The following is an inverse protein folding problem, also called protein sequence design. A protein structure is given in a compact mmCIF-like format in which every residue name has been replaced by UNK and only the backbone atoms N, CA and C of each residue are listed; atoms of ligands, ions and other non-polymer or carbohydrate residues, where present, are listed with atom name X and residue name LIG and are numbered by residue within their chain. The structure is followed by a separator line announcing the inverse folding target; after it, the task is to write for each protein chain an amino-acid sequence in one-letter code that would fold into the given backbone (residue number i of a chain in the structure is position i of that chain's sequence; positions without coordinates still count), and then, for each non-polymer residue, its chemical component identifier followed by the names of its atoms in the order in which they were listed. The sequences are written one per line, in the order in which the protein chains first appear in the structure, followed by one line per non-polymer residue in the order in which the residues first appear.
data_IF_331199240641
#
_entry.id   IF_331199240641
#
_cell.length_a   1.000
_cell.length_b   1.000
_cell.length_c   1.000
_cell.angle_alpha   90.00
_cell.angle_beta   90.00
_cell.angle_gamma   90.00
#
_symmetry.space_group_name_H-M   'P 1'
#
loop_
_entity.id
_entity.type
_entity.pdbx_description
1 polymer ?
#
# COMPACT_ATOMS: atom_id res chain seq x y z
N UNK A 1 3.84 5.64 -13.76
CA UNK A 1 3.18 4.47 -12.85
C UNK A 1 2.02 4.00 -13.23
N UNK A 2 2.00 2.82 -13.31
CA UNK A 2 0.71 1.59 -13.58
C UNK A 2 0.57 1.36 -12.05
N UNK A 3 -1.39 1.03 -12.05
CA UNK A 3 -2.17 0.33 -11.24
C UNK A 3 -2.65 -0.62 -11.45
N UNK A 4 -2.99 -1.01 -10.42
CA UNK A 4 -3.81 -2.44 -10.65
C UNK A 4 -4.72 -2.67 -9.28
N UNK A 5 -5.82 -3.37 -9.49
CA UNK A 5 -7.45 -3.02 -8.83
C UNK A 5 -7.17 -4.52 -8.35
N UNK A 6 -7.13 -4.97 -7.23
CA UNK A 6 -7.12 -6.43 -6.60
C UNK A 6 -8.61 -6.48 -5.96
N UNK A 7 -9.15 -7.44 -6.93
CA UNK A 7 -10.88 -7.87 -6.75
C UNK A 7 -10.65 -9.06 -5.86
N UNK A 8 -11.98 -9.39 -5.09
CA UNK A 8 -12.07 -10.76 -4.44
C UNK A 8 -13.84 -10.76 -5.17
N UNK A 9 -14.29 -11.46 -6.05
CA UNK A 9 -15.39 -11.30 -6.97
C UNK A 9 -15.24 -9.82 -7.38
N UNK A 10 -16.48 -9.23 -7.21
CA UNK A 10 -17.21 -8.07 -7.44
C UNK A 10 -16.27 -6.99 -6.65
N UNK A 11 -15.93 -7.41 -5.01
CA UNK A 11 -15.29 -6.55 -4.10
C UNK A 11 -14.35 -5.71 -4.70
N UNK A 12 -13.87 -4.61 -4.35
CA UNK A 12 -12.60 -3.88 -4.00
C UNK A 12 -11.57 -4.31 -2.88
N UNK A 13 -10.72 -5.08 -2.93
CA UNK A 13 -9.82 -5.31 -2.32
C UNK A 13 -8.92 -3.95 -1.66
N UNK A 14 -8.18 -3.76 -2.75
CA UNK A 14 -7.19 -2.88 -2.44
C UNK A 14 -6.65 -2.48 -4.21
N UNK A 15 -5.42 -1.79 -3.75
CA UNK A 15 -4.84 -1.42 -5.21
C UNK A 15 -3.30 -2.09 -5.48
N UNK A 16 -2.40 -2.28 -6.17
CA UNK A 16 -1.21 -2.59 -6.13
C UNK A 16 -0.80 -1.19 -7.38
N UNK A 17 0.49 -0.61 -6.78
CA UNK A 17 0.81 0.71 -7.39
C UNK A 17 2.60 0.45 -7.60
N UNK A 18 2.83 0.39 -9.17
CA UNK A 18 4.13 0.19 -9.73
C UNK A 18 4.83 1.39 -10.24
N UNK A 19 5.90 1.68 -9.27
CA UNK A 19 6.86 2.64 -9.53
C UNK A 19 7.88 1.90 -10.37
N UNK A 20 8.38 2.78 -11.49
CA UNK A 20 9.80 2.41 -12.11
C UNK A 20 10.85 3.65 -11.70
N UNK A 21 11.25 3.32 -10.60
CA UNK A 21 12.52 4.61 -10.16
C UNK A 21 13.89 3.87 -10.63
N UNK A 22 14.56 3.72 -11.63
CA UNK A 22 15.61 4.13 -12.52
C UNK A 22 16.76 3.17 -12.38
N UNK A 23 16.54 1.98 -11.54
CA UNK A 23 16.80 0.56 -12.12
C UNK A 23 15.91 -0.55 -11.13
N UNK A 24 14.84 0.11 -10.32
CA UNK A 24 14.24 -0.67 -9.26
C UNK A 24 12.65 -0.83 -9.55
N UNK A 25 11.82 -1.63 -9.48
CA UNK A 25 10.04 -2.16 -10.00
C UNK A 25 10.26 -1.87 -8.39
N UNK A 26 9.49 -0.60 -7.50
CA UNK A 26 8.68 -1.08 -6.53
C UNK A 26 7.18 -1.43 -6.58
N UNK A 27 7.09 -1.68 -6.09
CA UNK A 27 5.55 -2.39 -6.13
C UNK A 27 4.89 -2.21 -4.24
N UNK A 28 3.88 -1.52 -4.36
CA UNK A 28 3.03 -0.97 -2.93
C UNK A 28 1.59 -0.92 -3.01
N UNK A 29 1.13 -1.82 -2.28
CA UNK A 29 -0.20 -2.51 -2.13
C UNK A 29 -0.74 -1.84 -0.65
N UNK A 30 -1.81 -1.57 -1.28
CA UNK A 30 -2.57 -0.78 -0.37
C UNK A 30 -4.05 -0.99 -0.18
N UNK A 31 -5.02 -1.70 0.91
CA UNK A 31 -6.40 -1.84 0.81
C UNK A 31 -6.84 -0.46 0.93
N UNK A 32 -8.26 -1.16 0.29
CA UNK A 32 -9.72 -0.60 0.27
C UNK A 32 -10.09 0.37 1.77
N UNK A 33 -10.70 1.18 1.45
CA UNK A 33 -11.00 1.62 3.49
C UNK A 33 -12.40 0.53 3.02
N UNK A 34 -13.31 0.49 2.43
CA UNK A 34 -14.73 -0.12 2.72
C UNK A 34 -14.28 -1.56 2.81
N UNK A 35 -12.85 -2.48 2.64
CA UNK A 35 -12.74 -3.64 2.66
C UNK A 35 -12.04 -3.83 3.95
N UNK A 36 -11.10 -2.83 4.64
CA UNK A 36 -10.88 -2.51 5.75
C UNK A 36 -12.17 -2.98 7.01
N UNK A 37 -13.13 -2.38 7.24
CA UNK A 37 -14.24 -2.35 7.26
C UNK A 37 -14.74 -3.63 7.72
N UNK A 38 -15.13 -4.61 6.65
CA UNK A 38 -15.44 -6.44 6.96
C UNK A 38 -14.93 -7.31 6.05
N UNK A 39 -13.49 -6.87 5.47
CA UNK A 39 -12.76 -7.80 4.92
C UNK A 39 -11.78 -8.76 5.45
N UNK A 40 -11.22 -9.45 4.81
CA UNK A 40 -9.75 -10.08 5.89
C UNK A 40 -8.15 -9.68 5.44
N UNK A 41 -7.51 -10.02 5.58
CA UNK A 41 -6.10 -10.24 5.52
C UNK A 41 -5.72 -10.85 4.34
N UNK A 42 -4.87 -10.82 3.19
CA UNK A 42 -5.14 -11.13 1.84
C UNK A 42 -3.66 -12.39 2.19
N UNK A 43 -2.84 -12.00 3.14
CA UNK A 43 -1.71 -12.68 3.51
C UNK A 43 -1.65 -12.62 5.12
N UNK A 44 -0.75 -14.07 5.57
CA UNK A 44 -0.75 -13.48 7.05
C UNK A 44 0.53 -11.88 7.27
N UNK A 45 0.97 -12.08 6.36
CA UNK A 45 2.21 -11.31 6.64
C UNK A 45 1.46 -9.36 6.27
N UNK A 46 0.51 -9.66 5.74
CA UNK A 46 -0.53 -8.26 5.10
C UNK A 46 -1.83 -8.24 6.04
N UNK A 47 -1.28 -8.19 7.53
CA UNK A 47 -2.55 -7.91 8.11
C UNK A 47 -3.44 -6.89 7.65
N UNK A 48 -4.73 -6.50 8.18
CA UNK A 48 -5.15 -5.06 8.17
C UNK A 48 -5.10 -4.35 8.82
N UNK A 49 -4.50 -2.81 8.66
CA UNK A 49 -4.03 -2.12 9.57
C UNK A 49 -4.12 -0.83 8.65
N UNK A 50 -4.85 0.22 9.19
CA UNK A 50 -5.05 1.24 8.52
C UNK A 50 -3.93 2.52 8.23
N UNK A 51 -3.98 2.90 7.33
CA UNK A 51 -2.53 3.90 6.67
C UNK A 51 -1.25 2.85 6.57
N UNK A 52 -1.69 1.48 6.75
CA UNK A 52 -0.25 0.65 6.08
C UNK A 52 -0.44 0.14 4.97
N UNK A 53 1.06 0.52 4.25
CA UNK A 53 1.36 0.42 2.81
C UNK A 53 2.65 -1.01 2.95
N UNK A 54 2.08 -2.18 1.86
CA UNK A 54 3.43 -3.03 1.77
C UNK A 54 3.91 -3.18 0.32
N UNK A 55 4.80 -2.89 0.93
CA UNK A 55 5.87 -2.27 -0.43
C UNK A 55 7.00 -3.90 -0.79
N UNK A 56 7.79 -4.31 -1.72
CA UNK A 56 8.50 -5.15 -2.19
C UNK A 56 9.63 -4.43 -1.83
N UNK A 57 10.06 -3.15 -1.66
CA UNK A 57 11.28 -2.74 -1.39
C UNK A 57 11.28 -2.74 0.28
N UNK A 58 12.96 -3.30 0.28
CA UNK A 58 13.29 -3.48 1.61
C UNK A 58 13.38 -1.81 2.33
N UNK A 59 13.15 -1.74 3.81
CA UNK A 59 13.11 -0.73 4.35
C UNK A 59 12.22 0.70 3.84
N UNK A 60 10.97 0.47 3.06
CA UNK A 60 9.96 1.65 2.77
C UNK A 60 8.94 1.90 3.75
N UNK A 61 8.90 1.30 4.67
CA UNK A 61 7.56 0.88 5.77
C UNK A 61 8.18 1.91 6.79
N UNK A 62 9.27 2.78 6.58
CA UNK A 62 10.11 3.96 7.88
C UNK A 62 9.46 5.26 7.42
N UNK A 63 9.17 5.60 6.23
CA UNK A 63 9.54 7.05 5.67
C UNK A 63 7.79 7.65 5.33
N UNK A 64 6.49 6.88 5.63
CA UNK A 64 5.13 7.41 5.67
C UNK A 64 4.85 8.06 7.11
N UNK A 65 5.24 7.74 8.02
CA UNK A 65 5.75 8.41 9.25
C UNK A 65 6.20 10.05 9.50
N UNK A 66 6.85 10.51 8.77
CA UNK A 66 7.67 11.79 9.27
C UNK A 66 7.77 12.83 7.85
N UNK A 67 6.71 12.73 7.11
CA UNK A 67 6.60 13.58 5.88
C UNK A 67 5.87 14.41 6.38
N UNK A 68 5.05 15.15 7.60
CA UNK A 68 3.94 15.67 8.23
C UNK A 68 4.34 17.21 8.98
N UNK A 69 5.76 16.97 9.37
CA UNK A 69 6.66 18.06 10.15
C UNK A 69 7.77 18.48 9.54
N UNK A 70 7.84 19.32 8.46
CA UNK A 70 8.60 20.40 8.12
C UNK A 70 8.38 20.78 6.66
N UNK A 71 7.55 22.02 6.28
CA UNK A 71 8.14 22.82 5.55
C UNK A 71 7.10 24.45 5.77
N UNK A 72 7.62 25.01 7.26
CA UNK A 72 7.28 26.36 7.65
C UNK A 72 8.85 26.52 7.92
N UNK A 73 9.37 27.51 7.50
CA UNK A 73 10.62 28.37 7.82
C UNK A 73 11.06 28.63 6.58
#
# INVERSE_FOLDING_TARGET
MRRIRVLMGESLVGTIDFEARTNKQISTFRYDAAWMESGFAIAPSMPLATGTFYSSAPGLWRLDGARSARRRG
#
